data_IF_173824935571
#
_entry.id   IF_173824935571
#
_cell.length_a   1.000
_cell.length_b   1.000
_cell.length_c   1.000
_cell.angle_alpha   90.00
_cell.angle_beta   90.00
_cell.angle_gamma   90.00
#
_symmetry.space_group_name_H-M   'P 1'
#
loop_
_entity.id
_entity.type
_entity.pdbx_description
1 polymer ?
#
# COMPACT_ATOMS: atom_id res chain seq x y z
N UNK A 1 -0.69 0.24 -8.97
CA UNK A 1 -0.85 0.83 -7.82
C UNK A 1 -0.17 -0.48 -6.98
N UNK A 2 1.54 -0.47 -7.28
CA UNK A 2 2.24 -1.49 -6.01
C UNK A 2 1.86 -0.86 -5.00
N UNK A 3 2.18 -1.86 -3.58
CA UNK A 3 1.85 -0.95 -2.04
C UNK A 3 3.50 -0.98 -1.69
N UNK A 4 3.67 0.76 -1.38
CA UNK A 4 5.69 0.83 -1.05
C UNK A 4 5.52 0.09 -0.23
N UNK A 5 7.02 -0.64 0.07
CA UNK A 5 7.12 -1.43 1.14
C UNK A 5 7.50 -0.08 2.42
N UNK A 6 6.60 -0.18 3.32
CA UNK A 6 6.46 1.20 4.30
C UNK A 6 7.55 1.14 5.52
N UNK A 7 8.12 2.24 5.43
CA UNK A 7 7.93 2.72 7.06
C UNK A 7 8.47 4.35 7.72
N UNK A 8 8.31 4.46 9.24
CA UNK A 8 7.92 5.70 9.39
C UNK A 8 8.49 5.91 11.38
N UNK A 9 8.43 7.30 11.69
CA UNK A 9 9.66 8.03 12.55
C UNK A 9 8.67 9.04 13.72
N UNK A 10 9.08 9.38 14.88
CA UNK A 10 10.24 8.76 15.77
C UNK A 10 9.82 10.01 17.16
N UNK A 11 10.64 9.65 18.14
CA UNK A 11 11.32 10.43 19.42
C UNK A 11 11.10 10.20 20.66
N UNK A 12 12.27 10.01 21.29
CA UNK A 12 12.06 9.77 23.08
C UNK A 12 13.08 10.92 23.74
N UNK A 13 11.98 11.25 24.83
CA UNK A 13 12.66 12.39 25.68
C UNK A 13 13.66 11.75 26.48
N UNK A 14 15.13 12.74 26.83
CA UNK A 14 15.62 12.20 28.00
C UNK A 14 14.92 12.63 29.74
N UNK A 15 15.39 11.39 30.11
CA UNK A 15 15.01 11.69 31.47
C UNK A 15 15.78 10.71 32.67
N UNK A 16 16.95 11.29 33.21
CA UNK A 16 17.90 11.04 33.52
C UNK A 16 17.45 10.72 35.26
N UNK A 17 17.26 9.66 35.44
CA UNK A 17 17.56 8.96 37.46
C UNK A 17 17.82 7.75 38.21
N UNK A 18 18.81 7.48 38.85
CA UNK A 18 18.33 6.67 39.92
C UNK A 18 19.31 5.17 39.25
N UNK A 19 20.72 4.71 39.85
CA UNK A 19 21.12 3.29 39.59
C UNK A 19 20.49 2.63 40.31
N UNK A 20 19.84 1.62 40.22
CA UNK A 20 19.77 0.38 40.55
C UNK A 20 20.55 -0.59 39.91
N UNK A 21 21.31 -1.78 40.43
CA UNK A 21 21.58 -3.37 40.30
C UNK A 21 21.55 -3.77 38.86
N UNK A 22 20.57 -2.90 38.17
CA UNK A 22 19.43 -3.60 36.87
C UNK A 22 20.37 -4.33 36.24
N UNK A 23 19.37 -5.79 36.45
CA UNK A 23 19.66 -6.74 35.42
C UNK A 23 19.47 -6.37 34.06
N UNK A 24 20.78 -6.66 33.31
CA UNK A 24 20.98 -6.20 32.02
C UNK A 24 20.14 -6.51 30.93
N UNK A 25 19.37 -5.48 30.50
CA UNK A 25 18.00 -6.23 29.69
C UNK A 25 18.62 -7.20 28.35
N UNK A 26 17.46 -7.89 28.14
CA UNK A 26 18.36 -9.41 27.51
C UNK A 26 18.56 -8.76 25.50
N UNK A 27 19.62 -8.53 25.26
CA UNK A 27 19.52 -8.29 23.88
C UNK A 27 18.98 -8.39 22.76
N UNK A 28 18.64 -7.26 22.06
CA UNK A 28 17.23 -6.69 21.32
C UNK A 28 17.27 -8.17 20.05
N UNK A 29 16.11 -8.67 20.52
CA UNK A 29 15.92 -10.11 19.38
C UNK A 29 16.41 -9.68 17.85
N UNK A 30 16.01 -8.49 17.26
CA UNK A 30 16.78 -7.85 16.06
C UNK A 30 17.68 -6.90 16.00
N UNK A 31 18.93 -7.05 15.25
CA UNK A 31 19.83 -6.27 15.31
C UNK A 31 20.28 -5.62 13.39
N UNK A 32 20.74 -3.90 13.42
CA UNK A 32 20.59 -4.42 11.81
C UNK A 32 21.80 -5.23 11.67
N UNK A 33 23.17 -5.79 11.94
CA UNK A 33 23.70 -6.84 12.20
C UNK A 33 23.04 -8.55 11.23
N UNK A 34 21.78 -8.52 12.20
CA UNK A 34 20.86 -9.95 11.94
C UNK A 34 19.38 -9.68 11.67
N UNK A 35 18.98 -8.69 11.22
CA UNK A 35 17.65 -8.74 10.80
C UNK A 35 17.23 -9.30 9.25
N UNK A 36 18.35 -9.01 8.86
CA UNK A 36 17.76 -9.25 7.31
C UNK A 36 17.61 -10.70 6.93
N UNK A 37 19.16 -11.62 7.94
CA UNK A 37 19.48 -13.46 8.18
C UNK A 37 18.12 -13.68 9.18
N UNK A 38 17.16 -12.76 9.86
CA UNK A 38 16.34 -13.29 10.13
C UNK A 38 14.48 -12.88 9.78
N UNK A 39 15.03 -12.26 9.19
CA UNK A 39 13.49 -11.56 8.82
C UNK A 39 12.70 -12.18 7.38
N UNK A 40 14.34 -12.32 5.96
CA UNK A 40 13.59 -13.06 5.00
C UNK A 40 13.22 -13.86 4.66
N UNK A 41 13.50 -15.15 5.45
CA UNK A 41 12.54 -16.26 5.40
C UNK A 41 11.81 -16.15 6.09
N UNK A 42 11.00 -15.35 7.05
CA UNK A 42 9.82 -15.41 7.23
C UNK A 42 9.21 -14.18 6.71
N UNK A 43 9.22 -13.68 5.75
CA UNK A 43 8.64 -12.86 4.57
C UNK A 43 8.53 -13.89 3.83
N UNK A 44 9.44 -14.33 3.23
CA UNK A 44 9.30 -15.52 2.42
C UNK A 44 8.20 -17.20 2.55
N UNK A 45 8.03 -17.02 3.75
CA UNK A 45 7.33 -17.85 4.26
C UNK A 45 5.82 -17.41 4.02
N UNK A 46 5.50 -16.55 4.73
CA UNK A 46 4.24 -15.54 4.32
C UNK A 46 3.86 -15.39 3.00
N UNK A 47 4.84 -14.87 2.00
CA UNK A 47 4.33 -14.91 0.81
C UNK A 47 4.10 -16.14 -0.60
N UNK A 48 4.57 -17.34 0.25
CA UNK A 48 4.98 -18.69 -0.31
C UNK A 48 3.50 -18.98 -1.19
N UNK A 49 2.71 -18.73 0.33
CA UNK A 49 1.19 -19.31 -1.15
C UNK A 49 0.20 -18.59 -1.97
N UNK A 50 0.75 -17.66 -2.14
CA UNK A 50 0.46 -16.51 -3.49
C UNK A 50 1.07 -16.63 -4.28
N UNK A 51 2.58 -16.66 -4.14
CA UNK A 51 3.45 -17.45 -5.38
C UNK A 51 3.52 -18.38 -5.82
N UNK A 52 3.21 -19.42 -5.39
CA UNK A 52 2.63 -20.60 -5.85
C UNK A 52 1.63 -21.03 -6.53
N UNK A 53 0.46 -19.89 -5.96
CA UNK A 53 -0.61 -19.58 -6.90
C UNK A 53 -1.01 -18.58 -7.85
N UNK A 54 0.29 -18.04 -8.46
CA UNK A 54 0.93 -17.14 -9.11
C UNK A 54 1.60 -17.33 -10.37
N UNK A 55 2.68 -17.07 -10.69
CA UNK A 55 4.08 -17.94 -11.12
C UNK A 55 4.70 -18.69 -10.82
N UNK A 56 4.50 -18.66 -9.57
CA UNK A 56 5.62 -19.77 -9.38
C UNK A 56 6.51 -19.62 -8.33
N UNK A 57 7.02 -20.27 -6.68
CA UNK A 57 8.05 -19.54 -5.75
C UNK A 57 9.43 -20.47 -5.91
N UNK A 58 10.08 -19.31 -5.93
CA UNK A 58 11.63 -20.26 -5.36
C UNK A 58 12.05 -19.86 -3.67
N UNK A 59 11.78 -20.52 -3.21
CA UNK A 59 12.37 -20.08 -1.59
C UNK A 59 13.51 -19.36 -1.53
N UNK A 60 14.58 -20.15 -2.28
CA UNK A 60 16.37 -19.78 -2.28
C UNK A 60 16.10 -18.16 -3.17
N UNK A 61 15.98 -17.95 -3.75
CA UNK A 61 15.56 -16.50 -4.68
C UNK A 61 14.95 -15.45 -4.04
N UNK A 62 13.59 -15.81 -2.84
CA UNK A 62 13.22 -14.95 -2.22
C UNK A 62 14.09 -14.58 -1.21
N UNK A 63 14.75 -15.46 -0.57
CA UNK A 63 15.36 -15.12 0.76
C UNK A 63 16.94 -13.79 0.01
N UNK A 64 17.19 -14.67 -0.94
CA UNK A 64 18.17 -13.59 -1.64
C UNK A 64 17.83 -12.11 -2.06
N UNK A 65 16.83 -12.32 -2.96
CA UNK A 65 15.67 -10.77 -2.81
C UNK A 65 15.94 -10.35 -1.49
N UNK A 66 15.08 -10.53 -0.46
CA UNK A 66 14.52 -9.81 1.06
C UNK A 66 15.95 -9.88 1.70
N UNK A 67 16.76 -10.67 1.21
CA UNK A 67 18.37 -9.81 1.83
C UNK A 67 18.91 -8.89 1.31
N UNK A 68 18.90 -8.54 0.08
CA UNK A 68 19.38 -7.65 -0.82
C UNK A 68 18.66 -6.17 -0.25
N UNK A 69 17.60 -6.34 0.00
CA UNK A 69 16.32 -5.12 -0.06
C UNK A 69 16.62 -4.94 0.75
N UNK A 70 16.73 -5.75 2.02
CA UNK A 70 16.97 -5.48 3.64
C UNK A 70 18.51 -4.24 3.67
N UNK A 71 19.41 -5.51 2.84
CA UNK A 71 20.70 -4.52 3.14
C UNK A 71 20.76 -3.46 2.78
N UNK A 72 19.73 -2.84 1.37
CA UNK A 72 19.58 -1.46 1.00
C UNK A 72 19.31 -0.68 2.37
N UNK A 73 17.94 -1.14 2.89
CA UNK A 73 17.45 -0.80 4.05
C UNK A 73 18.62 -0.11 5.02
N UNK A 74 19.34 -1.11 5.32
CA UNK A 74 20.82 -0.97 6.33
C UNK A 74 21.40 0.31 5.95
N UNK A 75 22.04 0.26 4.71
CA UNK A 75 22.57 1.50 3.86
C UNK A 75 22.30 2.69 4.49
N UNK A 76 20.70 2.78 3.75
CA UNK A 76 20.19 4.12 4.27
C UNK A 76 20.38 4.32 5.76
N UNK A 77 19.83 3.65 6.52
CA UNK A 77 19.77 3.68 8.02
C UNK A 77 21.59 4.04 8.73
N UNK A 78 22.51 4.01 7.91
CA UNK A 78 23.41 4.21 8.28
C UNK A 78 24.17 5.16 7.34
N UNK A 79 23.62 5.67 5.96
CA UNK A 79 23.69 7.07 5.48
C UNK A 79 22.73 8.15 5.95
N UNK A 80 21.74 7.24 7.32
CA UNK A 80 21.06 8.57 8.17
C UNK A 80 19.79 8.95 6.94
N UNK A 81 19.72 8.34 5.75
CA UNK A 81 18.03 8.65 5.17
C UNK A 81 17.13 7.82 6.16
N UNK A 82 17.55 6.83 6.79
CA UNK A 82 16.35 5.71 7.34
C UNK A 82 16.47 5.80 9.21
N UNK A 83 15.39 5.61 9.44
CA UNK A 83 16.18 4.56 10.93
C UNK A 83 15.46 3.11 11.13
N UNK A 84 15.53 2.83 12.13
CA UNK A 84 15.56 0.97 12.51
C UNK A 84 15.10 1.08 14.03
N UNK A 85 13.68 0.35 13.67
CA UNK A 85 12.62 0.00 15.00
C UNK A 85 12.76 -1.99 14.44
N UNK A 86 13.37 -2.30 15.54
CA UNK A 86 13.80 -3.75 15.80
C UNK A 86 12.53 -4.11 16.70
N UNK A 87 11.83 -3.36 17.37
CA UNK A 87 10.56 -3.91 18.16
C UNK A 87 9.40 -3.90 17.15
N UNK A 88 9.31 -3.54 16.13
CA UNK A 88 8.12 -3.69 15.22
C UNK A 88 8.24 -5.05 14.28
N UNK A 89 9.36 -5.32 14.27
CA UNK A 89 9.79 -6.34 13.23
C UNK A 89 8.38 -7.68 13.18
N UNK A 90 8.61 -8.26 14.44
CA UNK A 90 7.48 -9.08 14.67
C UNK A 90 6.06 -8.51 14.67
N UNK A 91 5.69 -7.63 14.75
CA UNK A 91 4.47 -6.67 14.50
C UNK A 91 4.09 -6.78 13.09
N UNK A 92 5.38 -6.35 12.27
CA UNK A 92 4.90 -6.31 10.75
C UNK A 92 4.77 -7.42 10.49
N UNK A 93 5.61 -8.30 10.20
CA UNK A 93 5.34 -10.28 10.03
C UNK A 93 4.13 -10.23 10.02
N UNK A 94 3.30 -9.87 11.26
CA UNK A 94 2.50 -10.59 11.71
C UNK A 94 1.21 -9.40 10.76
N UNK A 95 1.46 -8.57 11.06
CA UNK A 95 0.54 -7.70 10.13
C UNK A 95 0.31 -8.08 8.54
N UNK A 96 1.32 -8.59 8.29
CA UNK A 96 1.04 -8.92 6.52
C UNK A 96 0.69 -10.28 6.36
N UNK A 97 0.26 -10.94 7.44
CA UNK A 97 -0.05 -12.34 7.04
C UNK A 97 -1.53 -12.37 6.13
N UNK A 98 -2.84 -11.45 6.93
CA UNK A 98 -3.74 -11.38 6.72
C UNK A 98 -3.92 -10.56 4.99
N UNK A 99 -2.97 -9.56 4.64
CA UNK A 99 -2.78 -9.44 3.31
C UNK A 99 -2.39 -10.29 2.67
N UNK A 100 -1.28 -10.90 2.96
CA UNK A 100 -0.57 -12.34 1.99
C UNK A 100 -1.60 -13.17 1.84
N UNK A 101 -2.70 -14.15 2.72
CA UNK A 101 -3.59 -14.44 2.42
C UNK A 101 -4.79 -14.45 1.43
N UNK A 102 -4.82 -13.17 1.16
CA UNK A 102 -5.53 -12.81 0.51
C UNK A 102 -5.26 -12.68 -1.59
N UNK A 103 -4.09 -12.82 -1.36
CA UNK A 103 -2.60 -12.68 -2.84
C UNK A 103 -3.30 -12.11 -3.40
N UNK A 104 -4.23 -11.13 -3.93
CA UNK A 104 -5.11 -9.96 -4.57
C UNK A 104 -5.73 -9.10 -3.89
N UNK A 105 -5.48 -7.37 -3.64
CA UNK A 105 -5.84 -6.48 -3.04
C UNK A 105 -7.12 -6.21 -3.36
N UNK A 106 -8.40 -6.12 -2.59
CA UNK A 106 -8.78 -5.20 -2.85
C UNK A 106 -9.38 -3.80 -2.52
N UNK A 107 -9.81 -2.79 -3.20
CA UNK A 107 -9.91 -1.29 -2.92
C UNK A 107 -10.10 -1.18 -1.21
N UNK A 108 -11.31 -1.70 -0.85
CA UNK A 108 -11.12 -1.73 1.01
C UNK A 108 -9.93 -2.39 1.51
N UNK A 109 -8.78 -2.88 1.58
CA UNK A 109 -7.55 -3.32 1.75
C UNK A 109 -6.17 -1.85 1.17
N UNK A 110 -6.90 -1.40 0.56
CA UNK A 110 -5.87 -0.45 -0.19
C UNK A 110 -6.04 0.68 1.09
N UNK A 111 -7.48 0.78 1.07
CA UNK A 111 -7.86 2.23 2.00
C UNK A 111 -7.37 1.57 3.66
N UNK A 112 -7.35 0.68 4.03
CA UNK A 112 -7.03 0.16 5.32
C UNK A 112 -5.19 -0.27 5.54
N UNK A 113 -4.80 -0.96 4.69
CA UNK A 113 -3.52 -0.72 4.56
C UNK A 113 -2.19 0.18 5.43
N UNK A 114 -2.63 1.64 5.25
CA UNK A 114 -1.74 2.18 6.26
C UNK A 114 -1.72 2.48 7.33
N UNK A 115 -3.29 2.08 8.01
CA UNK A 115 -3.34 1.57 9.38
C UNK A 115 -2.79 0.00 9.73
N UNK A 116 -3.17 -0.78 9.03
CA UNK A 116 -2.50 -2.36 9.43
C UNK A 116 -1.62 -2.56 9.25
N UNK A 117 -0.63 -1.76 8.17
CA UNK A 117 0.42 -2.32 8.03
C UNK A 117 1.48 -1.41 8.80
N UNK A 118 0.68 -0.43 9.57
CA UNK A 118 1.79 0.50 10.34
C UNK A 118 3.25 -0.17 11.21
N UNK A 119 2.80 -1.15 11.59
CA UNK A 119 4.09 -1.98 12.40
C UNK A 119 5.03 -2.37 10.80
N UNK A 120 4.80 -2.96 10.22
CA UNK A 120 5.98 -3.20 8.79
C UNK A 120 6.22 -0.94 8.81
N UNK A 121 5.38 -0.16 8.55
CA UNK A 121 5.52 0.92 8.63
C UNK A 121 6.13 2.04 9.84
N UNK A 122 7.32 0.95 10.81
CA UNK A 122 8.30 1.31 11.54
C UNK A 122 9.45 0.35 11.45
N UNK A 123 9.76 -0.20 11.01
CA UNK A 123 10.56 -0.85 10.78
C UNK A 123 11.86 -0.41 10.41
N UNK A 124 11.76 0.04 8.95
CA UNK A 124 12.85 0.49 8.14
C UNK A 124 12.50 2.30 7.87
N UNK A 125 12.24 3.03 8.28
CA UNK A 125 11.87 4.30 8.40
C UNK A 125 12.21 5.75 7.66
N UNK A 126 11.56 5.60 6.17
CA UNK A 126 11.85 6.82 5.32
C UNK A 126 12.30 8.00 6.15
N UNK A 127 13.02 8.83 5.79
CA UNK A 127 12.68 10.36 5.91
C UNK A 127 12.42 11.64 4.84
N UNK A 128 12.76 11.12 3.39
CA UNK A 128 12.70 11.82 2.71
C UNK A 128 11.09 12.47 2.30
N UNK A 129 11.00 13.48 2.59
CA UNK A 129 9.57 14.62 2.31
C UNK A 129 9.25 14.38 1.15
N UNK A 130 7.89 14.72 0.96
CA UNK A 130 7.37 14.54 -0.59
C UNK A 130 7.87 15.31 -1.31
N UNK A 131 8.30 15.07 -2.22
CA UNK A 131 9.10 16.07 -3.54
C UNK A 131 10.40 15.96 -3.57
N UNK A 132 10.92 15.47 -2.10
CA UNK A 132 12.26 14.76 -2.32
C UNK A 132 12.68 13.70 -3.23
N UNK A 133 13.90 13.79 -3.83
CA UNK A 133 14.82 12.98 -4.83
C UNK A 133 14.78 11.68 -4.17
N UNK A 134 14.46 10.33 -4.82
CA UNK A 134 14.47 8.87 -3.90
C UNK A 134 15.07 8.23 -5.27
N UNK A 135 15.53 6.99 -4.64
CA UNK A 135 15.78 5.51 -6.03
C UNK A 135 14.39 4.57 -5.20
N UNK A 136 13.93 4.67 -4.56
CA UNK A 136 13.42 3.51 -3.83
C UNK A 136 11.92 3.96 -2.74
N UNK A 137 11.01 3.33 -2.47
CA UNK A 137 10.22 3.85 -1.87
C UNK A 137 10.08 3.83 -0.46
N UNK A 138 10.89 2.52 0.38
CA UNK A 138 11.59 2.76 1.50
C UNK A 138 11.86 4.49 1.65
N UNK A 139 12.95 4.69 1.12
CA UNK A 139 13.13 5.31 1.60
C UNK A 139 12.02 7.27 2.01
N UNK A 140 11.39 6.76 1.58
CA UNK A 140 10.23 8.24 1.75
C UNK A 140 9.58 8.23 2.73
N UNK A 141 9.09 9.06 2.98
CA UNK A 141 8.75 9.42 5.02
C UNK A 141 7.48 8.88 4.60
N UNK A 142 6.76 7.83 5.40
CA UNK A 142 4.94 7.73 5.26
C UNK A 142 4.42 8.13 6.53
N UNK A 143 3.21 8.39 6.71
CA UNK A 143 2.27 8.95 7.67
C UNK A 143 0.95 8.41 8.01
N UNK A 144 0.84 7.78 9.20
CA UNK A 144 -0.28 7.16 9.43
C UNK A 144 -2.04 8.04 9.99
N UNK A 145 -0.78 9.61 10.41
CA UNK A 145 -2.04 10.09 10.81
C UNK A 145 -2.54 11.33 9.76
N UNK A 146 -1.73 11.25 8.72
CA UNK A 146 -2.40 11.30 7.28
C UNK A 146 -3.10 10.54 6.06
N UNK A 147 -3.01 9.22 6.78
CA UNK A 147 -3.61 8.72 5.79
C UNK A 147 -3.36 8.45 4.34
N UNK A 148 -2.03 8.54 4.56
CA UNK A 148 -1.21 8.50 2.76
C UNK A 148 -0.29 7.17 2.94
N UNK A 149 -0.41 7.02 1.52
CA UNK A 149 0.57 5.98 0.79
C UNK A 149 1.63 6.77 0.25
N UNK A 150 3.01 6.57 0.54
CA UNK A 150 3.88 7.38 -0.22
C UNK A 150 4.83 6.48 -0.79
N UNK A 151 5.01 6.35 -2.13
CA UNK A 151 6.48 5.57 -2.78
C UNK A 151 7.53 6.80 -3.30
N UNK A 152 8.03 5.86 -4.25
CA UNK A 152 9.02 6.62 -4.82
C UNK A 152 8.16 6.62 -6.51
N UNK A 153 8.14 7.74 -6.85
CA UNK A 153 7.37 7.98 -8.62
C UNK A 153 8.51 7.71 -8.94
N UNK A 154 8.21 6.21 -9.90
CA UNK A 154 9.42 6.30 -10.97
C UNK A 154 9.37 7.22 -12.19
N UNK A 155 8.76 7.36 -12.76
CA UNK A 155 8.78 8.65 -13.99
C UNK A 155 9.78 9.90 -13.15
N UNK A 156 9.31 10.49 -12.31
CA UNK A 156 9.76 11.64 -11.60
C UNK A 156 11.00 11.45 -10.71
N UNK A 157 11.31 10.25 -10.16
CA UNK A 157 12.08 9.79 -9.32
C UNK A 157 12.18 10.82 -7.76
N UNK A 158 10.66 10.65 -7.58
CA UNK A 158 10.03 11.58 -6.26
C UNK A 158 9.16 11.11 -5.48
N UNK A 159 9.56 11.24 -4.21
CA UNK A 159 8.53 11.18 -2.92
C UNK A 159 7.28 11.35 -3.16
N UNK A 160 6.34 10.83 -3.47
CA UNK A 160 4.78 11.33 -3.95
C UNK A 160 3.85 10.49 -2.94
N UNK A 161 2.94 11.28 -2.22
CA UNK A 161 1.77 10.54 -1.31
C UNK A 161 0.54 10.66 -2.18
N UNK A 162 0.17 9.43 -1.78
CA UNK A 162 -1.37 9.48 -2.17
C UNK A 162 -2.46 9.17 -1.02
N UNK A 163 -3.12 10.63 -1.28
CA UNK A 163 -4.26 10.67 0.50
C UNK A 163 -5.32 10.74 0.26
N UNK A 164 -5.73 9.84 1.28
CA UNK A 164 -7.44 9.47 1.45
C UNK A 164 -8.06 10.93 2.00
N UNK A 165 -8.98 11.49 1.70
CA UNK A 165 -9.32 12.72 1.76
C UNK A 165 -11.26 12.41 2.73
N UNK A 166 -11.40 12.92 3.74
CA UNK A 166 -12.05 12.69 4.30
C UNK A 166 -13.77 13.58 3.98
N UNK A 167 -14.86 13.26 4.54
CA UNK A 167 -16.02 13.96 4.25
C UNK A 167 -15.88 15.54 4.47
N UNK A 168 -16.68 16.08 2.95
CA UNK A 168 -16.56 17.25 2.89
C UNK A 168 -15.30 17.87 1.78
N UNK A 169 -14.16 17.42 2.13
CA UNK A 169 -12.99 17.80 1.87
C UNK A 169 -12.70 18.45 0.31
N UNK A 170 -12.23 19.02 -0.49
CA UNK A 170 -12.00 19.45 -1.35
C UNK A 170 -11.10 18.20 -2.95
N UNK A 171 -12.02 17.98 -3.28
CA UNK A 171 -11.50 16.74 -4.59
C UNK A 171 -11.31 16.86 -5.69
N UNK A 172 -10.37 16.39 -6.42
CA UNK A 172 -10.37 16.82 -7.96
C UNK A 172 -10.54 15.47 -8.75
N UNK A 173 -10.83 15.19 -9.75
CA UNK A 173 -11.21 13.95 -10.55
C UNK A 173 -10.07 14.04 -12.36
N UNK A 174 -8.53 13.75 -11.95
CA UNK A 174 -7.31 13.69 -13.14
C UNK A 174 -7.25 12.60 -12.89
N UNK A 175 -6.16 12.48 -13.81
CA UNK A 175 -5.27 11.38 -14.20
C UNK A 175 -4.03 11.36 -13.19
N UNK A 176 -3.73 12.32 -12.61
CA UNK A 176 -2.84 13.27 -11.95
C UNK A 176 -3.14 13.17 -10.71
N UNK A 177 -4.40 12.87 -10.38
CA UNK A 177 -4.41 13.41 -8.92
C UNK A 177 -3.86 12.04 -7.89
N UNK A 178 -3.27 12.41 -6.70
CA UNK A 178 -2.93 11.70 -5.90
C UNK A 178 -3.45 12.27 -4.50
N UNK A 179 -5.18 12.29 -4.79
CA UNK A 179 -6.08 12.66 -3.81
C UNK A 179 -7.14 11.90 -3.63
N UNK A 180 -7.64 11.49 -2.63
CA UNK A 180 -8.82 10.19 -3.42
C UNK A 180 -9.52 10.13 -1.95
N UNK A 181 -10.91 10.46 -2.16
CA UNK A 181 -11.52 10.48 -1.30
C UNK A 181 -12.07 9.14 -0.21
N UNK A 182 -12.16 9.31 0.77
CA UNK A 182 -12.20 8.03 1.57
C UNK A 182 -12.93 6.72 1.57
N UNK A 183 -13.01 5.55 2.27
CA UNK A 183 -13.42 4.78 2.06
C UNK A 183 -15.13 4.81 2.23
N UNK A 184 -15.83 4.54 1.01
CA UNK A 184 -17.45 4.75 1.22
C UNK A 184 -17.72 6.44 0.70
N UNK A 185 -16.82 7.08 0.08
CA UNK A 185 -16.56 8.39 -0.38
C UNK A 185 -16.63 7.79 -1.63
N UNK A 186 -16.99 9.47 -2.15
CA UNK A 186 -16.70 9.55 -3.79
C UNK A 186 -16.93 10.77 -4.34
N UNK A 187 -15.90 11.60 -5.12
CA UNK A 187 -15.67 12.88 -5.38
C UNK A 187 -17.35 13.50 -6.35
N UNK A 188 -17.91 14.28 -5.43
CA UNK A 188 -18.99 14.65 -6.06
C UNK A 188 -18.60 16.16 -6.62
N UNK A 189 -18.24 16.10 -8.18
CA UNK A 189 -17.34 17.14 -8.91
C UNK A 189 -18.63 17.67 -9.97
N UNK A 190 -18.42 18.91 -10.41
CA UNK A 190 -18.40 19.58 -11.62
C UNK A 190 -17.91 19.15 -12.85
N UNK A 191 -18.43 18.62 -13.72
CA UNK A 191 -18.06 18.21 -15.16
C UNK A 191 -17.00 19.48 -16.05
N UNK A 192 -17.25 20.62 -15.67
CA UNK A 192 -16.31 21.56 -16.48
C UNK A 192 -15.41 21.62 -15.24
N UNK A 193 -14.97 22.29 -14.35
CA UNK A 193 -14.30 22.42 -13.36
C UNK A 193 -13.00 21.03 -13.17
N UNK A 194 -13.53 20.04 -12.89
CA UNK A 194 -13.16 18.39 -12.42
C UNK A 194 -12.71 18.50 -11.22
N UNK A 195 -13.21 19.44 -10.32
CA UNK A 195 -13.40 19.58 -8.81
C UNK A 195 -14.36 18.98 -8.16
N UNK A 196 -14.63 19.28 -6.73
CA UNK A 196 -15.75 18.54 -6.10
C UNK A 196 -15.46 18.40 -4.87
N UNK A 197 -16.56 17.93 -4.20
CA UNK A 197 -16.08 17.56 -2.70
C UNK A 197 -16.37 16.46 -2.58
N UNK A 198 -15.66 15.32 -1.64
CA UNK A 198 -16.09 14.49 -0.88
C UNK A 198 -17.20 14.20 -0.30
N UNK A 199 -17.79 12.95 -0.88
CA UNK A 199 -19.68 12.93 -0.62
C UNK A 199 -19.39 11.34 -0.05
N UNK A 200 -20.82 11.25 0.60
CA UNK A 200 -21.06 9.76 1.09
C UNK A 200 -21.53 8.86 -0.04
N UNK A 201 -20.83 7.66 -0.61
CA UNK A 201 -21.43 6.74 -1.52
C UNK A 201 -22.72 6.66 -1.52
N UNK A 202 -23.32 6.36 -2.83
CA UNK A 202 -24.28 5.71 -2.47
C UNK A 202 -24.59 3.98 -2.24
N UNK A 203 -25.21 3.16 -1.41
CA UNK A 203 -25.60 1.87 -1.13
C UNK A 203 -25.65 0.93 -2.70
N UNK A 204 -25.28 -0.27 -2.23
CA UNK A 204 -25.54 -1.22 -3.30
C UNK A 204 -27.18 -1.04 -2.92
N UNK A 205 -27.49 -0.95 -4.95
CA UNK A 205 -29.55 -1.65 -4.90
C UNK A 205 -30.01 0.05 -4.60
N UNK A 206 -29.28 1.14 -4.24
CA UNK A 206 -29.45 2.23 -4.39
C UNK A 206 -29.91 3.43 -6.11
N UNK A 207 -30.98 3.82 -6.23
CA UNK A 207 -31.13 4.47 -7.46
C UNK A 207 -30.10 5.58 -7.54
N UNK A 208 -29.16 5.28 -9.29
CA UNK A 208 -28.15 6.06 -9.25
C UNK A 208 -28.43 6.60 -11.26
N UNK A 209 -27.20 7.77 -11.32
CA UNK A 209 -27.96 8.61 -12.82
C UNK A 209 -26.64 7.54 -13.52
N UNK A 210 -26.50 7.27 -14.71
CA UNK A 210 -25.74 6.74 -15.07
C UNK A 210 -24.96 7.61 -16.13
N UNK A 211 -23.19 7.72 -16.23
CA UNK A 211 -22.86 8.61 -17.09
C UNK A 211 -21.26 8.00 -16.84
N UNK A 212 -20.39 8.08 -17.78
CA UNK A 212 -19.12 7.36 -18.79
C UNK A 212 -18.15 7.77 -17.28
N UNK A 213 -18.17 8.56 -16.10
CA UNK A 213 -17.62 9.22 -15.39
C UNK A 213 -18.41 9.61 -13.79
N UNK A 214 -19.11 8.58 -13.65
CA UNK A 214 -20.31 8.94 -12.65
C UNK A 214 -19.52 7.78 -11.61
N UNK A 215 -19.36 8.66 -10.35
CA UNK A 215 -18.33 8.10 -9.19
C UNK A 215 -19.48 7.77 -8.08
N UNK A 216 -20.82 8.46 -8.48
CA UNK A 216 -21.69 8.45 -6.73
C UNK A 216 -22.08 7.22 -6.41
N UNK A 217 -21.87 5.83 -6.62
CA UNK A 217 -21.74 4.64 -6.08
C UNK A 217 -20.61 3.90 -5.06
N UNK A 218 -19.42 4.80 -5.40
CA UNK A 218 -18.06 4.59 -4.41
C UNK A 218 -17.00 3.54 -5.39
N UNK A 219 -16.36 3.34 -4.74
CA UNK A 219 -15.32 2.76 -5.35
C UNK A 219 -16.04 0.92 -5.19
N UNK A 220 -15.58 -0.04 -6.23
CA UNK A 220 -16.03 -1.36 -5.95
C UNK A 220 -17.83 -1.45 -6.70
N UNK A 221 -18.20 -0.18 -6.96
CA UNK A 221 -19.64 -0.42 -7.32
C UNK A 221 -19.67 0.53 -8.51
N UNK A 222 -20.67 0.40 -9.09
CA UNK A 222 -21.06 0.67 -10.81
C UNK A 222 -22.16 1.52 -10.95
N UNK A 223 -23.12 2.46 -11.53
CA UNK A 223 -24.30 3.39 -11.64
C UNK A 223 -24.10 1.91 -13.06
N UNK A 224 -25.22 0.78 -12.51
CA UNK A 224 -25.32 -0.12 -13.50
C UNK A 224 -26.41 0.85 -15.13
N UNK A 225 -26.12 0.79 -16.49
CA UNK A 225 -26.90 1.75 -17.32
C UNK A 225 -28.20 0.65 -17.61
N UNK A 226 -28.43 0.09 -17.36
CA UNK A 226 -29.77 -1.08 -17.47
C UNK A 226 -30.70 -0.65 -16.16
N UNK A 227 -30.23 -0.83 -15.32
CA UNK A 227 -30.97 -0.84 -13.85
C UNK A 227 -30.75 0.50 -13.62
N UNK A 228 -30.17 1.21 -13.47
CA UNK A 228 -29.76 2.44 -13.10
C UNK A 228 -30.03 2.46 -11.61
N UNK A 229 -29.59 1.39 -10.79
CA UNK A 229 -29.28 1.18 -9.75
C UNK A 229 -27.65 1.09 -9.08
N UNK A 230 -26.94 1.29 -8.09
CA UNK A 230 -25.42 1.05 -7.60
C UNK A 230 -25.58 -0.41 -7.59
N UNK A 231 -24.36 -0.70 -8.44
CA UNK A 231 -24.07 -2.60 -8.74
C UNK A 231 -23.10 -2.83 -8.02
N UNK A 232 -22.29 -3.71 -7.45
CA UNK A 232 -21.32 -4.44 -7.31
C UNK A 232 -20.05 -4.25 -8.30
N UNK A 233 -18.62 -4.43 -7.92
CA UNK A 233 -18.16 -4.33 -9.28
C UNK A 233 -17.64 -5.72 -9.83
N UNK A 234 -17.81 -5.93 -10.87
CA UNK A 234 -17.39 -7.02 -11.63
C UNK A 234 -16.20 -7.97 -11.34
N UNK A 235 -16.02 -9.28 -11.11
CA UNK A 235 -14.87 -9.75 -11.34
C UNK A 235 -14.34 -9.97 -12.81
N UNK A 236 -12.65 -10.51 -12.50
CA UNK A 236 -11.79 -10.58 -13.61
C UNK A 236 -13.02 -11.64 -14.75
N UNK A 237 -12.76 -11.38 -16.15
CA UNK A 237 -13.20 -12.18 -17.12
C UNK A 237 -14.85 -11.87 -17.48
N UNK A 238 -15.30 -10.75 -16.56
CA UNK A 238 -16.98 -10.18 -16.80
C UNK A 238 -17.10 -9.29 -17.92
N UNK A 239 -17.94 -9.30 -18.51
CA UNK A 239 -18.12 -8.29 -19.87
C UNK A 239 -18.15 -6.89 -19.22
N UNK A 240 -17.62 -6.07 -19.56
CA UNK A 240 -17.75 -4.23 -18.97
C UNK A 240 -17.47 -3.44 -20.25
N UNK A 241 -18.23 -2.37 -20.64
CA UNK A 241 -17.94 -1.01 -21.18
C UNK A 241 -17.19 -0.17 -20.26
N UNK A 242 -17.24 0.01 -19.26
CA UNK A 242 -16.01 1.01 -18.46
C UNK A 242 -15.02 0.20 -17.51
N UNK A 243 -13.70 0.94 -17.13
CA UNK A 243 -13.18 0.28 -16.28
C UNK A 243 -13.44 0.46 -15.14
N UNK A 244 -14.20 1.67 -14.65
CA UNK A 244 -15.28 1.50 -13.17
C UNK A 244 -16.20 0.90 -13.14
N UNK A 245 -16.68 -0.28 -13.96
CA UNK A 245 -17.11 -1.13 -13.56
C UNK A 245 -16.61 -2.83 -13.39
N UNK A 246 -15.26 -2.95 -12.97
CA UNK A 246 -14.25 -3.56 -12.60
C UNK A 246 -13.43 -3.75 -11.48
N UNK A 247 -13.69 -5.02 -10.79
CA UNK A 247 -12.62 -4.42 -9.64
C UNK A 247 -11.45 -4.21 -9.52
N UNK A 248 -10.69 -4.54 -10.75
CA UNK A 248 -9.15 -4.13 -11.11
C UNK A 248 -9.35 -2.99 -11.39
N UNK A 249 -10.33 -1.86 -11.96
CA UNK A 249 -10.45 -0.63 -12.30
C UNK A 249 -9.54 -1.09 -14.02
N UNK A 250 -9.91 -2.11 -14.59
CA UNK A 250 -9.25 -2.70 -15.68
C UNK A 250 -10.29 -3.37 -17.03
N UNK A 251 -10.55 -2.63 -17.51
CA UNK A 251 -11.83 -3.40 -18.79
C UNK A 251 -10.95 -3.04 -19.81
N UNK A 252 -10.50 -3.93 -20.39
CA UNK A 252 -9.82 -4.57 -21.66
C UNK A 252 -10.72 -5.29 -22.54
N UNK A 253 -10.36 -5.26 -24.30
CA UNK A 253 -11.01 -5.87 -25.65
C UNK A 253 -12.93 -6.26 -24.91
N UNK A 254 -13.71 -5.52 -23.68
CA UNK A 254 -14.62 -5.32 -23.27
C UNK A 254 -15.08 -6.70 -22.19
N UNK A 255 -13.75 -7.05 -21.24
CA UNK A 255 -13.99 -7.78 -20.24
C UNK A 255 -13.04 -7.36 -19.49
N UNK A 256 -13.02 -7.37 -18.26
CA UNK A 256 -12.78 -7.08 -16.70
C UNK A 256 -11.39 -7.57 -16.37
N UNK A 257 -10.42 -7.25 -16.48
CA UNK A 257 -8.40 -7.86 -16.64
C UNK A 257 -8.47 -7.89 -15.09
N UNK A 258 -7.61 -8.71 -15.08
CA UNK A 258 -6.55 -9.14 -13.74
C UNK A 258 -6.79 -8.09 -12.20
N UNK A 259 -7.08 -8.20 -11.34
CA UNK A 259 -6.13 -7.43 -10.28
C UNK A 259 -4.99 -7.99 -10.26
N UNK A 260 -3.98 -6.97 -9.83
CA UNK A 260 -2.77 -7.25 -9.22
C UNK A 260 -2.51 -7.89 -8.40
N UNK A 261 -1.29 -9.02 -8.52
CA UNK A 261 -1.20 -10.13 -7.11
C UNK A 261 -0.68 -9.19 -6.35
N UNK A 262 -0.69 -9.12 -5.21
CA UNK A 262 0.01 -8.38 -3.92
C UNK A 262 1.66 -8.45 -3.58
N UNK A 263 1.83 -9.51 -4.30
CA UNK A 263 3.65 -9.92 -4.52
C UNK A 263 3.72 -10.17 -5.88
N UNK A 264 4.60 -9.21 -6.56
CA UNK A 264 5.30 -9.47 -7.62
C UNK A 264 6.34 -10.76 -8.13
N UNK A 265 6.90 -11.25 -9.40
CA UNK A 265 7.88 -12.07 -9.57
C UNK A 265 8.85 -12.36 -9.30
N UNK A 266 9.41 -10.66 -9.15
CA UNK A 266 10.65 -10.53 -8.26
C UNK A 266 10.45 -11.06 -6.47
N UNK A 267 9.74 -10.72 -6.31
CA UNK A 267 9.26 -11.01 -4.78
C UNK A 267 9.21 -12.45 -4.43
N UNK A 268 8.80 -13.21 -5.55
CA UNK A 268 8.45 -14.75 -5.57
C UNK A 268 9.63 -15.32 -5.78
N UNK A 269 10.64 -15.04 -6.66
CA UNK A 269 11.31 -15.71 -7.57
C UNK A 269 12.97 -15.09 -7.78
N UNK A 270 13.02 -14.35 -6.96
CA UNK A 270 14.67 -13.61 -7.39
C UNK A 270 13.96 -12.59 -8.53
N UNK A 271 14.82 -11.23 -8.87
CA UNK A 271 15.01 -10.59 -9.84
C UNK A 271 15.73 -11.98 -11.10
N UNK A 272 15.04 -12.00 -12.20
CA UNK A 272 15.18 -12.50 -13.46
C UNK A 272 15.97 -11.73 -14.39
N UNK A 273 17.18 -11.10 -13.50
CA UNK A 273 17.88 -10.28 -14.31
C UNK A 273 19.03 -10.89 -15.87
N UNK A 274 18.91 -10.47 -16.88
CA UNK A 274 18.36 -9.17 -16.93
C UNK A 274 17.85 -8.80 -18.02
#
# INVERSE_FOLDING_TARGET
MTLPTLAATFVLGLAACSDEPGETPPPPKYTLDNVCAKVAPQLCEVRKSCCEKGEGYDEAACITYETEVCAQNIADVEAGLMTFDANSVDACVAALKPYAEKCYLTIPDYYNAPEDLEPCSKVFAGKLTENSTCERDAQCASSVEKREIVACDDDTKKCTATRFLPLDAACKVSADTKELCDQGLYCDFDLLAMEGLCQPAKKLGAACTPSPIQLSCGLNAYCDAMTKVCTEAKVEGSTCQSPLECQSLKCEAGACGPIAPFFEGEQCKGSSAP
#
